data_IF_246884433405
#
_entry.id   IF_246884433405
#
_cell.length_a   1.000
_cell.length_b   1.000
_cell.length_c   1.000
_cell.angle_alpha   90.00
_cell.angle_beta   90.00
_cell.angle_gamma   90.00
#
_symmetry.space_group_name_H-M   'P 1'
#
loop_
_entity.id
_entity.type
_entity.pdbx_description
1 polymer ?
#
# COMPACT_ATOMS: atom_id res chain seq x y z
N UNK A 1 0.82 25.41 -4.18
CA UNK A 1 -0.53 25.45 -4.11
C UNK A 1 -1.47 25.11 -5.32
N UNK A 2 -2.66 23.93 -4.89
CA UNK A 2 -3.31 23.48 -6.32
C UNK A 2 -4.34 24.64 -6.53
N UNK A 3 -4.71 24.81 -8.10
CA UNK A 3 -6.05 25.87 -8.34
C UNK A 3 -6.89 24.21 -8.69
N UNK A 4 -8.05 24.64 -8.31
CA UNK A 4 -9.06 23.52 -9.14
C UNK A 4 -9.32 23.81 -10.58
N UNK A 5 -9.38 23.15 -11.26
CA UNK A 5 -10.06 23.38 -12.62
C UNK A 5 -11.16 23.73 -12.94
N UNK A 6 -11.87 23.57 -11.98
CA UNK A 6 -13.72 23.77 -12.01
C UNK A 6 -13.75 25.18 -11.76
N UNK A 7 -13.53 25.37 -10.10
CA UNK A 7 -13.60 27.03 -9.86
C UNK A 7 -12.34 27.85 -9.31
N UNK A 8 -11.15 27.36 -9.92
CA UNK A 8 -10.09 28.25 -9.68
C UNK A 8 -9.67 28.61 -7.92
N UNK A 9 -10.15 27.82 -7.59
CA UNK A 9 -10.10 28.33 -6.17
C UNK A 9 -8.61 27.79 -5.64
N UNK A 10 -8.11 28.77 -4.94
CA UNK A 10 -6.72 28.17 -4.57
C UNK A 10 -6.61 27.18 -3.07
N UNK A 11 -6.45 25.76 -3.54
CA UNK A 11 -6.82 23.94 -2.56
C UNK A 11 -4.82 24.55 -1.99
N UNK A 12 -4.82 23.69 -0.83
CA UNK A 12 -3.78 23.71 -0.14
C UNK A 12 -3.10 22.55 -0.84
N UNK A 13 -1.32 22.73 -1.30
CA UNK A 13 -0.31 22.18 -1.95
C UNK A 13 -0.71 20.52 -2.33
N UNK A 14 -1.09 19.95 -1.37
CA UNK A 14 -1.81 18.14 -1.37
C UNK A 14 -2.78 18.15 -1.40
N UNK A 15 -3.94 18.97 -1.60
CA UNK A 15 -5.27 18.68 -1.63
C UNK A 15 -5.38 17.81 -2.86
N UNK A 16 -6.86 16.48 -2.55
CA UNK A 16 -6.94 15.60 -3.84
C UNK A 16 -8.50 16.12 -4.44
N UNK A 17 -8.80 17.35 -3.84
CA UNK A 17 -9.88 17.51 -3.75
C UNK A 17 -10.53 19.18 -3.65
N UNK A 18 -11.11 19.71 -4.35
CA UNK A 18 -11.45 21.24 -4.07
C UNK A 18 -12.02 21.61 -2.92
N UNK A 19 -12.01 21.93 -1.82
CA UNK A 19 -12.37 22.26 -0.55
C UNK A 19 -13.57 23.25 -1.21
N UNK A 20 -13.99 23.98 -2.11
CA UNK A 20 -14.99 24.36 -2.26
C UNK A 20 -16.14 23.59 -3.28
N UNK A 21 -15.80 23.15 -4.47
CA UNK A 21 -16.28 22.71 -5.30
C UNK A 21 -16.92 21.01 -5.65
N UNK A 22 -15.68 19.93 -4.46
CA UNK A 22 -15.32 18.84 -4.67
C UNK A 22 -15.10 18.19 -5.53
N UNK A 23 -14.61 19.09 -6.71
CA UNK A 23 -14.12 18.96 -8.07
C UNK A 23 -12.60 18.13 -7.73
N UNK A 24 -11.87 16.92 -8.36
CA UNK A 24 -10.84 16.63 -7.92
C UNK A 24 -9.57 17.54 -8.33
N UNK A 25 -8.23 17.39 -7.66
CA UNK A 25 -7.19 18.08 -7.63
C UNK A 25 -6.32 17.22 -8.55
N UNK A 26 -5.10 17.48 -9.05
CA UNK A 26 -4.16 16.73 -9.64
C UNK A 26 -3.54 16.02 -8.56
N UNK A 27 -3.16 14.57 -8.85
CA UNK A 27 -2.52 13.93 -7.47
C UNK A 27 -1.17 14.56 -7.42
N UNK A 28 -1.52 14.73 -5.84
CA UNK A 28 0.66 15.20 -5.55
C UNK A 28 1.00 14.31 -5.84
N UNK A 29 2.54 14.40 -6.11
CA UNK A 29 3.64 13.50 -5.54
C UNK A 29 4.23 13.24 -4.66
N UNK A 30 3.86 13.66 -3.47
CA UNK A 30 4.19 14.05 -2.18
C UNK A 30 3.31 13.47 -1.18
N UNK A 31 2.41 12.12 -2.10
CA UNK A 31 1.79 11.15 -0.96
C UNK A 31 2.48 9.82 -0.38
N UNK A 32 2.30 9.45 0.11
CA UNK A 32 2.46 7.77 0.50
C UNK A 32 1.24 7.21 0.80
N UNK A 33 0.77 6.90 -0.21
CA UNK A 33 -0.87 6.42 -0.73
C UNK A 33 -0.91 5.16 -0.16
N UNK A 34 -0.12 4.08 0.62
CA UNK A 34 0.10 2.67 0.40
C UNK A 34 2.00 1.91 1.67
N UNK A 35 1.13 0.79 1.74
CA UNK A 35 2.58 0.68 2.21
C UNK A 35 3.36 0.35 1.25
N UNK A 36 4.89 1.11 1.62
CA UNK A 36 6.43 1.47 0.98
C UNK A 36 6.09 2.91 0.04
N UNK A 37 5.22 3.42 0.42
CA UNK A 37 5.00 4.56 -0.41
C UNK A 37 4.03 5.14 -2.10
N UNK A 38 3.43 3.64 -1.58
CA UNK A 38 2.67 3.20 -2.95
C UNK A 38 2.47 2.16 -3.81
N UNK A 39 1.61 2.10 -4.72
CA UNK A 39 1.98 0.82 -5.87
C UNK A 39 2.70 0.04 -6.33
N UNK A 40 3.58 0.49 -6.14
CA UNK A 40 5.24 -0.10 -7.06
C UNK A 40 5.86 -0.27 -5.45
N UNK A 41 5.43 -0.27 -4.14
CA UNK A 41 6.33 -0.96 -3.30
C UNK A 41 7.69 -0.61 -2.82
N UNK A 42 8.18 0.35 -3.32
CA UNK A 42 9.55 0.58 -3.25
C UNK A 42 10.14 1.31 -2.23
N UNK A 43 8.95 1.97 -1.48
CA UNK A 43 9.46 2.30 -0.31
C UNK A 43 10.27 3.96 -0.89
N UNK A 44 10.01 4.45 -1.58
CA UNK A 44 10.92 5.65 -1.83
C UNK A 44 9.82 6.75 -1.60
N UNK A 45 10.27 7.96 -1.27
CA UNK A 45 9.06 9.35 -1.79
C UNK A 45 9.75 10.03 -3.00
N UNK A 46 9.79 10.26 -4.24
CA UNK A 46 10.28 11.32 -5.12
C UNK A 46 10.80 12.37 -4.97
N UNK A 47 10.50 13.15 -3.46
CA UNK A 47 10.70 14.28 -3.41
C UNK A 47 12.22 14.13 -2.76
N UNK A 48 12.82 13.02 -2.15
CA UNK A 48 14.24 12.62 -1.35
C UNK A 48 15.31 12.95 -2.75
N UNK A 49 15.67 14.46 -2.48
CA UNK A 49 16.67 14.86 -3.60
C UNK A 49 17.98 13.78 -3.17
N UNK A 50 18.55 13.92 -4.35
CA UNK A 50 19.96 12.21 -3.39
C UNK A 50 21.44 13.69 -2.57
N UNK A 51 20.66 14.77 -2.70
CA UNK A 51 21.31 15.74 -2.17
C UNK A 51 20.32 15.39 -0.74
N UNK A 52 20.58 14.81 0.74
CA UNK A 52 20.02 15.48 1.18
C UNK A 52 20.34 16.49 1.95
N UNK A 53 19.96 17.70 2.12
CA UNK A 53 20.87 19.07 3.19
C UNK A 53 21.42 18.20 3.71
N UNK A 54 22.79 18.66 4.67
CA UNK A 54 23.49 18.01 5.33
C UNK A 54 23.01 18.17 6.71
N UNK A 55 21.85 19.01 6.78
CA UNK A 55 21.25 19.93 8.39
C UNK A 55 19.57 19.35 8.46
N UNK A 56 19.25 17.84 8.14
CA UNK A 56 18.07 17.68 8.33
C UNK A 56 17.37 17.88 9.64
N UNK A 57 17.18 19.20 10.34
CA UNK A 57 16.79 19.28 11.46
C UNK A 57 15.49 18.23 11.46
N UNK A 58 15.32 17.74 12.76
CA UNK A 58 14.13 17.10 13.07
C UNK A 58 13.50 18.19 14.01
N UNK A 59 12.36 18.49 12.91
CA UNK A 59 11.12 19.08 12.70
C UNK A 59 10.30 19.45 14.04
N UNK A 60 9.65 18.24 14.51
CA UNK A 60 8.85 17.46 15.35
C UNK A 60 8.70 15.67 15.36
N UNK A 61 8.10 15.58 16.83
CA UNK A 61 7.79 14.32 16.93
C UNK A 61 6.61 14.22 17.28
N UNK A 62 5.83 13.69 16.45
CA UNK A 62 4.26 13.26 16.59
C UNK A 62 4.20 11.52 17.19
N UNK A 63 3.73 11.84 18.21
CA UNK A 63 2.94 10.30 19.34
C UNK A 63 1.77 9.91 18.97
N UNK A 64 1.35 8.76 18.44
CA UNK A 64 0.07 8.34 18.06
C UNK A 64 0.18 7.09 19.43
N UNK A 65 -0.87 7.43 20.68
CA UNK A 65 -1.28 6.39 21.68
C UNK A 65 -2.18 5.50 20.72
N UNK A 66 -1.84 4.26 20.56
CA UNK A 66 -2.57 2.90 20.34
C UNK A 66 -2.59 1.77 21.48
N UNK A 67 -3.86 1.26 21.89
CA UNK A 67 -3.81 0.00 22.43
C UNK A 67 -3.87 -1.49 21.68
N UNK A 68 -3.12 -1.36 21.26
CA UNK A 68 -2.30 -2.27 19.66
C UNK A 68 -1.42 -1.60 18.83
N UNK A 69 -0.32 -3.09 18.19
CA UNK A 69 0.74 -2.26 17.62
C UNK A 69 -0.27 -1.68 16.29
N UNK A 70 0.81 -0.34 15.93
CA UNK A 70 0.53 0.51 14.40
C UNK A 70 1.08 -0.08 13.08
N UNK A 71 0.06 -0.96 12.67
CA UNK A 71 -0.04 -2.02 11.19
C UNK A 71 0.35 -0.99 10.49
N UNK A 72 0.49 0.32 9.95
CA UNK A 72 0.68 1.19 8.97
C UNK A 72 0.80 2.99 9.35
N UNK A 73 1.83 3.41 8.63
CA UNK A 73 1.24 4.86 8.54
C UNK A 73 1.14 5.32 7.10
N UNK A 74 0.51 6.22 6.45
CA UNK A 74 -0.07 7.05 5.37
C UNK A 74 0.22 8.23 5.85
N UNK A 75 0.60 9.09 4.48
CA UNK A 75 0.48 10.33 4.68
C UNK A 75 -0.70 10.58 2.87
N UNK A 76 -1.42 11.28 3.25
CA UNK A 76 -2.51 12.08 2.44
C UNK A 76 -2.86 13.37 2.22
N UNK A 77 -2.49 14.30 1.38
CA UNK A 77 -3.11 15.95 1.69
C UNK A 77 -2.39 16.64 2.85
N UNK A 78 -1.19 16.19 3.67
CA UNK A 78 -0.63 16.94 4.73
C UNK A 78 -1.33 16.36 6.25
N UNK A 79 -2.24 15.54 5.81
CA UNK A 79 -2.77 14.67 6.82
C UNK A 79 -1.85 12.95 7.68
N UNK A 80 -1.34 13.18 7.95
CA UNK A 80 -0.97 11.78 8.63
C UNK A 80 -2.09 10.47 9.13
N UNK A 81 -2.49 9.89 8.16
CA UNK A 81 -3.34 8.37 9.25
C UNK A 81 -2.41 7.11 9.35
N UNK A 82 -2.67 7.07 11.08
CA UNK A 82 -2.00 5.96 11.53
C UNK A 82 -3.34 4.82 11.95
N UNK A 83 -2.98 3.42 11.58
CA UNK A 83 -3.91 2.85 11.24
C UNK A 83 -3.41 1.35 12.38
N UNK A 84 -4.14 1.28 13.57
CA UNK A 84 -3.54 -0.20 14.31
C UNK A 84 -4.16 -1.66 14.12
N UNK A 85 -3.73 -2.47 14.65
CA UNK A 85 -3.96 -4.30 13.95
C UNK A 85 -5.19 -4.27 14.97
N UNK A 86 -5.95 -3.94 15.87
CA UNK A 86 -6.99 -3.79 16.56
C UNK A 86 -8.22 -2.79 16.14
N UNK A 87 -7.79 -2.23 14.64
CA UNK A 87 -8.60 -1.15 14.02
C UNK A 87 -9.02 0.22 14.34
N UNK A 88 -7.70 0.80 15.74
CA UNK A 88 -8.48 1.94 15.28
C UNK A 88 -7.42 3.37 14.50
N UNK A 89 -8.12 3.67 13.95
CA UNK A 89 -7.67 4.83 13.42
C UNK A 89 -7.47 6.14 13.88
N UNK A 90 -6.25 6.83 13.44
CA UNK A 90 -5.80 8.11 13.87
C UNK A 90 -5.74 8.62 12.80
N UNK A 91 -6.09 10.01 12.90
CA UNK A 91 -6.27 11.11 11.75
C UNK A 91 -5.44 12.25 12.02
N UNK A 92 -3.83 12.51 11.59
CA UNK A 92 -3.53 14.36 12.18
C UNK A 92 -3.47 14.96 11.28
N UNK A 93 -3.57 16.41 11.33
CA UNK A 93 -3.38 17.34 10.25
C UNK A 93 -2.12 17.83 10.98
N UNK A 94 -1.16 17.87 9.99
CA UNK A 94 0.43 18.15 9.56
C UNK A 94 0.31 19.09 10.25
N UNK A 95 -0.15 20.52 9.55
CA UNK A 95 -0.24 22.46 9.28
C UNK A 95 -1.11 22.43 11.17
N UNK A 96 -1.65 21.42 11.88
CA UNK A 96 -2.23 21.82 13.33
C UNK A 96 -2.58 20.53 14.36
N UNK A 97 -0.82 20.09 14.45
CA UNK A 97 -0.28 18.81 15.17
C UNK A 97 -0.67 19.37 16.67
N UNK A 98 -1.16 20.47 17.32
CA UNK A 98 -1.32 21.07 18.59
C UNK A 98 -3.40 20.33 18.71
N UNK A 99 -3.67 20.53 17.74
CA UNK A 99 -4.93 19.70 17.87
C UNK A 99 -5.06 17.96 17.89
N UNK A 100 -5.90 17.66 18.48
CA UNK A 100 -6.39 16.68 18.69
C UNK A 100 -6.18 15.67 17.50
N UNK A 101 -6.04 14.26 17.09
CA UNK A 101 -6.17 13.43 16.04
C UNK A 101 -7.69 13.12 16.12
N UNK A 102 -8.15 13.19 15.30
CA UNK A 102 -9.22 12.62 14.58
C UNK A 102 -9.01 11.13 14.71
N UNK A 103 -9.97 10.57 15.71
CA UNK A 103 -10.33 9.05 15.80
C UNK A 103 -11.65 8.51 15.59
N UNK A 104 -11.24 6.94 14.71
CA UNK A 104 -12.30 6.41 14.83
C UNK A 104 -11.82 4.69 14.65
N UNK A 105 -13.06 3.44 14.56
CA UNK A 105 -12.69 2.00 14.89
C UNK A 105 -12.97 1.30 13.78
N UNK A 106 -12.61 0.44 12.87
CA UNK A 106 -13.66 -0.36 12.23
C UNK A 106 -14.10 -1.16 13.21
N UNK A 107 -15.00 -2.21 12.51
CA UNK A 107 -15.38 -3.36 13.31
C UNK A 107 -14.31 -4.36 12.93
N UNK A 108 -13.65 -4.82 13.86
CA UNK A 108 -12.25 -5.63 14.22
C UNK A 108 -11.15 -5.62 13.29
N UNK A 109 -10.22 -6.66 13.45
CA UNK A 109 -9.03 -6.88 13.42
C UNK A 109 -8.05 -6.30 11.73
N UNK A 110 -7.21 -5.32 11.62
CA UNK A 110 -6.74 -5.35 10.35
C UNK A 110 -5.28 -6.17 10.17
N UNK A 111 -5.83 -6.91 9.41
CA UNK A 111 -4.69 -7.90 8.90
C UNK A 111 -4.26 -7.63 7.89
N UNK A 112 -4.77 -6.62 6.69
CA UNK A 112 -4.14 -6.04 5.70
C UNK A 112 -3.89 -4.55 5.59
N UNK A 113 -2.24 -4.59 5.30
CA UNK A 113 -2.04 -3.08 5.01
C UNK A 113 -3.05 -2.30 4.41
N UNK A 114 -3.76 -0.97 5.38
CA UNK A 114 -4.54 0.10 4.47
C UNK A 114 -3.75 0.78 3.28
N UNK A 115 -4.38 1.08 2.28
CA UNK A 115 -4.11 2.11 1.40
C UNK A 115 -5.31 3.02 1.13
N UNK A 116 -4.29 4.50 0.92
CA UNK A 116 -5.48 5.71 -0.07
C UNK A 116 -5.16 5.52 -1.21
N UNK A 117 -6.32 5.51 -1.90
CA UNK A 117 -6.08 6.42 -3.55
C UNK A 117 -7.59 7.21 -3.53
N UNK A 118 -7.14 8.28 -4.64
CA UNK A 118 -7.88 9.11 -5.10
C UNK A 118 -8.54 9.87 -3.47
N UNK A 119 -7.91 9.65 -2.38
CA UNK A 119 -8.36 10.64 -1.05
C UNK A 119 -9.51 8.98 -0.04
N UNK A 120 -9.61 8.07 -0.69
CA UNK A 120 -10.44 7.00 -0.17
C UNK A 120 -9.54 6.11 0.46
N UNK A 121 -9.57 5.66 2.01
CA UNK A 121 -8.99 5.40 2.65
C UNK A 121 -10.02 3.40 2.51
N UNK A 122 -9.16 2.50 2.27
CA UNK A 122 -9.13 1.25 1.76
C UNK A 122 -8.46 0.24 2.91
N UNK A 123 -9.72 -0.37 3.64
CA UNK A 123 -9.08 -0.75 4.97
C UNK A 123 -9.42 -2.36 4.98
N UNK A 124 -8.80 -3.37 4.52
CA UNK A 124 -9.44 -4.75 4.75
C UNK A 124 -9.41 -5.01 6.68
N UNK A 125 -10.33 -5.82 7.11
CA UNK A 125 -10.73 -6.71 7.94
C UNK A 125 -10.88 -7.91 8.47
N UNK A 126 -10.62 -8.47 9.36
CA UNK A 126 -11.48 -9.73 10.13
C UNK A 126 -12.82 -9.18 10.66
N UNK A 127 -14.04 -9.51 10.35
CA UNK A 127 -15.24 -9.09 10.96
C UNK A 127 -15.30 -10.00 12.36
N UNK A 128 -16.20 -9.86 12.90
CA UNK A 128 -16.43 -10.31 14.08
C UNK A 128 -15.62 -11.46 14.71
N UNK A 129 -14.18 -11.15 14.66
CA UNK A 129 -13.13 -11.98 15.13
C UNK A 129 -12.99 -13.69 14.64
N UNK A 130 -14.22 -13.81 13.74
CA UNK A 130 -14.30 -15.14 13.40
C UNK A 130 -12.94 -15.26 12.06
N UNK A 131 -12.03 -15.94 12.14
CA UNK A 131 -11.37 -16.44 11.37
C UNK A 131 -12.00 -16.93 10.30
N UNK A 132 -11.56 -16.66 8.97
CA UNK A 132 -12.37 -16.84 7.59
C UNK A 132 -13.53 -15.92 7.12
N UNK A 133 -13.96 -14.72 8.18
CA UNK A 133 -14.18 -14.05 7.34
C UNK A 133 -13.92 -12.60 7.24
N UNK A 134 -13.58 -12.25 6.21
CA UNK A 134 -13.07 -10.78 6.16
C UNK A 134 -14.32 -9.69 5.53
N UNK A 135 -13.43 -8.58 5.51
CA UNK A 135 -14.35 -7.64 4.81
C UNK A 135 -13.07 -6.66 4.61
N UNK A 136 -13.98 -5.49 3.93
CA UNK A 136 -13.37 -4.26 3.08
C UNK A 136 -14.20 -3.07 3.39
N UNK A 137 -14.01 -2.36 4.10
CA UNK A 137 -13.96 -0.99 3.95
C UNK A 137 -13.51 0.58 2.80
N UNK A 138 -14.28 1.38 2.75
CA UNK A 138 -13.77 2.17 1.75
C UNK A 138 -14.12 3.82 2.79
N UNK A 139 -13.28 4.58 3.07
CA UNK A 139 -14.01 5.45 3.62
C UNK A 139 -13.47 6.34 3.01
N UNK A 140 -13.90 8.07 2.85
CA UNK A 140 -13.89 9.24 2.00
C UNK A 140 -13.39 10.11 2.94
N UNK A 141 -12.13 10.40 2.64
CA UNK A 141 -11.40 11.33 3.18
C UNK A 141 -11.43 13.09 2.72
N UNK A 142 -12.64 12.94 1.77
CA UNK A 142 -12.88 14.05 1.06
C UNK A 142 -12.73 15.63 1.96
N UNK A 143 -13.54 15.30 3.11
CA UNK A 143 -14.02 16.09 4.10
C UNK A 143 -12.79 16.54 5.21
N UNK A 144 -11.72 15.74 5.20
CA UNK A 144 -10.68 15.82 6.29
C UNK A 144 -9.73 17.11 6.56
N UNK A 145 -10.52 18.15 5.76
CA UNK A 145 -10.24 19.59 6.11
C UNK A 145 -11.04 20.14 6.40
N UNK A 146 -12.32 20.01 6.92
CA UNK A 146 -13.39 20.99 7.30
C UNK A 146 -13.23 20.78 8.50
N UNK A 147 -13.61 21.04 9.29
CA UNK A 147 -13.71 21.71 11.30
C UNK A 147 -14.85 21.61 11.06
N UNK A 148 -15.72 20.29 11.85
CA UNK A 148 -14.65 19.08 11.79
C UNK A 148 -14.89 18.39 10.64
N UNK A 149 -13.44 17.83 10.54
CA UNK A 149 -13.08 16.74 9.44
C UNK A 149 -14.27 15.59 9.47
N UNK A 150 -15.28 15.48 8.14
CA UNK A 150 -15.99 14.98 7.62
C UNK A 150 -15.19 13.31 7.05
N UNK A 151 -15.26 12.31 7.68
CA UNK A 151 -14.73 10.81 7.39
C UNK A 151 -16.01 10.06 7.24
N UNK A 152 -16.42 9.95 5.77
CA UNK A 152 -17.38 8.85 5.60
C UNK A 152 -17.44 7.57 5.52
N UNK A 153 -17.98 6.43 6.02
CA UNK A 153 -18.21 5.44 5.40
C UNK A 153 -18.76 5.08 3.54
N UNK A 154 -18.20 5.03 2.67
CA UNK A 154 -18.76 5.36 1.18
C UNK A 154 -18.97 3.67 1.01
N UNK A 155 -18.83 2.75 0.99
CA UNK A 155 -19.05 1.58 1.04
C UNK A 155 -18.30 0.67 2.05
N UNK A 156 -18.66 -0.60 2.02
CA UNK A 156 -18.46 -1.62 2.71
C UNK A 156 -18.56 -3.39 1.99
N UNK A 157 -17.83 -4.21 2.55
CA UNK A 157 -18.09 -5.38 1.84
C UNK A 157 -17.78 -6.60 2.22
N UNK A 158 -18.23 -7.91 2.65
CA UNK A 158 -18.14 -9.31 2.96
C UNK A 158 -17.34 -9.56 1.72
N UNK A 159 -16.49 -10.68 2.84
CA UNK A 159 -15.11 -10.96 1.68
C UNK A 159 -15.50 -12.87 2.64
N UNK A 160 -15.02 -13.59 1.47
CA UNK A 160 -15.30 -15.37 1.84
C UNK A 160 -13.54 -15.62 2.73
N UNK A 161 -13.13 -14.65 2.94
CA UNK A 161 -11.75 -14.87 3.75
C UNK A 161 -11.29 -13.21 4.10
N UNK A 162 -10.21 -13.30 5.13
CA UNK A 162 -9.61 -12.36 5.55
C UNK A 162 -8.64 -11.75 4.71
N UNK A 163 -8.75 -10.24 4.26
CA UNK A 163 -7.69 -9.66 3.28
C UNK A 163 -6.20 -9.70 4.34
N UNK A 164 -5.55 -10.12 3.33
CA UNK A 164 -4.03 -10.23 4.60
C UNK A 164 -3.03 -9.67 3.41
N UNK A 165 -1.71 -9.39 4.06
CA UNK A 165 -0.85 -8.57 3.59
C UNK A 165 -0.97 -6.89 2.97
N UNK A 166 -0.89 -6.61 2.13
CA UNK A 166 -1.82 -5.47 1.50
C UNK A 166 -2.98 -5.34 0.91
N UNK A 167 -3.21 -4.41 1.08
CA UNK A 167 -4.75 -3.93 -0.43
C UNK A 167 -4.11 -3.28 -1.17
N UNK A 168 -4.38 -3.37 -2.69
CA UNK A 168 -3.47 -2.48 -3.71
C UNK A 168 -4.52 -2.06 -4.68
N UNK A 169 -5.33 -0.55 -4.50
CA UNK A 169 -5.91 0.22 -5.42
C UNK A 169 -4.85 0.33 -6.22
N UNK A 170 -5.52 0.39 -7.89
CA UNK A 170 -4.78 0.21 -9.52
C UNK A 170 -5.46 0.42 -10.54
N UNK A 171 -6.01 1.61 -10.84
CA UNK A 171 -6.65 1.76 -12.10
C UNK A 171 -8.25 1.63 -11.83
N UNK A 172 -9.03 2.12 -11.16
CA UNK A 172 -10.29 2.06 -10.38
C UNK A 172 -10.83 0.35 -10.46
N UNK A 173 -9.58 -0.11 -9.79
CA UNK A 173 -9.58 -1.88 -9.03
C UNK A 173 -8.79 -1.86 -7.59
N UNK A 174 -9.29 -2.57 -6.77
CA UNK A 174 -8.66 -3.19 -6.11
C UNK A 174 -8.56 -4.53 -5.74
N UNK A 175 -7.37 -4.80 -5.84
CA UNK A 175 -6.18 -6.19 -5.36
C UNK A 175 -6.24 -6.59 -3.82
N UNK A 176 -6.49 -7.94 -3.64
CA UNK A 176 -6.61 -8.39 -2.47
C UNK A 176 -6.52 -9.53 -2.86
N UNK A 177 -5.14 -9.41 -1.54
CA UNK A 177 -5.12 -11.00 -0.79
C UNK A 177 -5.70 -11.93 -0.61
N UNK A 178 -6.48 -12.97 -0.38
CA UNK A 178 -7.15 -13.13 0.56
C UNK A 178 -6.86 -14.80 0.88
N UNK A 179 -6.63 -14.47 2.28
CA UNK A 179 -6.24 -15.81 3.05
C UNK A 179 -7.71 -16.46 3.79
N UNK A 180 -7.16 -18.04 3.77
CA UNK A 180 -8.18 -18.44 4.49
C UNK A 180 -7.40 -19.71 5.54
N UNK A 181 -8.14 -20.37 6.06
CA UNK A 181 -7.74 -21.14 7.95
C UNK A 181 -6.59 -21.97 7.37
N UNK A 182 -6.98 -22.69 5.95
CA UNK A 182 -6.54 -23.46 5.35
C UNK A 182 -5.08 -23.68 5.07
N UNK A 183 -4.49 -22.17 4.87
CA UNK A 183 -3.26 -22.08 4.29
C UNK A 183 -3.55 -21.77 2.79
N UNK A 184 -4.98 -21.45 2.84
CA UNK A 184 -5.27 -21.54 0.83
C UNK A 184 -4.91 -19.25 0.71
N UNK A 185 -5.06 -19.01 -0.28
CA UNK A 185 -4.48 -17.92 -0.54
C UNK A 185 -5.62 -17.67 -1.98
N UNK A 186 -6.47 -16.75 -1.99
CA UNK A 186 -6.71 -16.38 -3.56
C UNK A 186 -6.25 -14.77 -3.84
N UNK A 187 -6.01 -14.33 -5.10
CA UNK A 187 -6.45 -12.86 -5.53
C UNK A 187 -7.72 -12.40 -5.96
N UNK A 188 -8.29 -11.48 -5.49
CA UNK A 188 -9.38 -11.10 -5.36
C UNK A 188 -9.15 -9.81 -6.60
N UNK A 189 -10.11 -9.18 -6.95
CA UNK A 189 -10.48 -8.04 -7.97
C UNK A 189 -12.14 -7.25 -7.43
N UNK A 190 -11.66 -6.35 -6.74
CA UNK A 190 -13.12 -5.26 -7.22
C UNK A 190 -13.02 -4.26 -8.03
N UNK A 191 -13.50 -4.37 -8.95
CA UNK A 191 -14.32 -3.15 -10.22
C UNK A 191 -15.06 -1.98 -9.47
N UNK A 192 -14.69 -0.80 -10.29
CA UNK A 192 -15.47 0.59 -10.54
C UNK A 192 -15.15 1.05 -8.70
N UNK A 193 -13.89 0.76 -8.60
CA UNK A 193 -13.79 1.70 -7.28
C UNK A 193 -14.31 3.03 -6.74
N UNK A 194 -14.08 3.68 -8.12
CA UNK A 194 -14.86 5.23 -7.92
C UNK A 194 -15.95 5.18 -8.16
N UNK A 195 -17.01 4.80 -8.48
CA UNK A 195 -18.52 4.66 -8.49
C UNK A 195 -18.97 4.50 -7.05
N UNK A 196 -20.67 4.81 -7.00
CA UNK A 196 -21.38 4.75 -5.76
C UNK A 196 -20.99 3.14 -5.22
N UNK A 197 -21.25 2.06 -6.03
CA UNK A 197 -21.56 0.92 -6.00
C UNK A 197 -20.12 -0.19 -6.91
N UNK A 198 -19.19 -0.89 -6.09
CA UNK A 198 -18.09 -1.94 -6.46
C UNK A 198 -18.80 -2.85 -7.00
N UNK A 199 -17.94 -3.20 -7.93
CA UNK A 199 -18.66 -4.84 -7.83
C UNK A 199 -18.39 -5.58 -7.07
N UNK A 200 -18.91 -7.12 -6.95
CA UNK A 200 -18.75 -8.01 -6.13
C UNK A 200 -17.15 -8.68 -6.60
N UNK A 201 -16.91 -9.16 -5.07
CA UNK A 201 -14.77 -9.94 -5.94
C UNK A 201 -15.16 -10.78 -6.42
N UNK A 202 -14.44 -10.82 -6.99
CA UNK A 202 -13.99 -11.98 -8.69
C UNK A 202 -12.53 -12.48 -8.07
N UNK A 203 -12.67 -13.64 -7.93
CA UNK A 203 -11.35 -14.58 -7.83
C UNK A 203 -10.51 -14.55 -9.36
N UNK A 204 -10.13 -14.21 -8.96
CA UNK A 204 -8.67 -14.13 -10.29
C UNK A 204 -7.70 -14.70 -10.45
N UNK A 205 -7.14 -15.01 -9.17
CA UNK A 205 -6.25 -16.38 -8.98
C UNK A 205 -6.49 -17.34 -7.56
N UNK A 206 -6.32 -18.75 -7.50
CA UNK A 206 -6.31 -19.06 -6.43
C UNK A 206 -5.46 -20.36 -6.45
N UNK A 207 -4.42 -20.11 -5.47
CA UNK A 207 -3.08 -21.25 -5.03
C UNK A 207 -3.11 -20.83 -3.75
N UNK A 208 -1.86 -21.86 -3.49
CA UNK A 208 -1.39 -22.21 -2.22
C UNK A 208 -0.82 -20.65 -1.46
N UNK A 209 0.31 -20.57 -2.33
CA UNK A 209 1.12 -19.14 -1.50
C UNK A 209 1.02 -18.12 -2.18
N UNK A 210 1.31 -16.66 -2.30
CA UNK A 210 1.05 -15.74 -2.69
C UNK A 210 2.13 -15.20 -2.46
N UNK A 211 2.63 -14.17 -2.77
CA UNK A 211 3.30 -12.75 -2.00
C UNK A 211 2.42 -11.55 -2.55
N UNK A 212 3.21 -10.33 -1.67
CA UNK A 212 2.48 -9.64 -1.54
C UNK A 212 1.80 -8.63 -3.28
N UNK A 213 1.17 -7.85 -3.38
CA UNK A 213 1.13 -7.64 -4.72
C UNK A 213 1.68 -6.04 -5.10
N UNK A 214 1.89 -6.23 -5.95
CA UNK A 214 2.63 -4.30 -6.27
C UNK A 214 2.03 -3.82 -7.98
N UNK A 215 2.25 -2.75 -8.10
CA UNK A 215 1.67 -2.29 -9.74
C UNK A 215 2.83 -1.38 -9.87
N UNK A 216 2.58 -1.37 -11.46
CA UNK A 216 3.56 -0.55 -11.93
C UNK A 216 2.40 0.41 -12.89
N UNK A 217 2.22 1.99 -12.01
CA UNK A 217 1.62 2.31 -13.55
C UNK A 217 1.89 2.65 -14.30
N UNK A 218 3.00 2.68 -14.85
CA UNK A 218 3.61 3.52 -16.36
C UNK A 218 3.40 2.50 -16.94
N UNK A 219 3.69 1.02 -17.08
CA UNK A 219 3.37 -0.56 -17.97
C UNK A 219 2.14 -0.94 -17.59
N UNK A 220 1.02 -0.06 -16.71
CA UNK A 220 -0.17 -0.86 -16.35
C UNK A 220 -0.59 -2.00 -15.98
N UNK A 221 0.14 -2.41 -15.07
CA UNK A 221 0.61 -3.98 -14.70
C UNK A 221 0.74 -4.01 -13.09
N UNK A 222 -0.05 -5.46 -12.79
CA UNK A 222 0.03 -5.65 -11.18
C UNK A 222 0.57 -6.86 -11.39
N UNK A 223 1.87 -6.95 -10.34
CA UNK A 223 2.74 -8.39 -10.37
C UNK A 223 2.15 -8.98 -9.30
N UNK A 224 2.53 -10.31 -8.96
CA UNK A 224 3.13 -10.73 -7.67
C UNK A 224 3.54 -12.16 -7.84
N UNK A 225 4.08 -12.56 -6.94
CA UNK A 225 4.74 -14.29 -7.03
C UNK A 225 3.88 -15.03 -6.46
N UNK A 226 3.89 -16.02 -6.95
CA UNK A 226 3.28 -17.57 -6.42
C UNK A 226 4.48 -18.41 -6.16
N UNK A 227 3.84 -19.46 -5.52
CA UNK A 227 4.49 -20.82 -5.40
C UNK A 227 3.43 -22.30 -5.64
N UNK A 228 3.57 -22.93 -7.05
CA UNK A 228 2.68 -24.28 -7.19
C UNK A 228 3.61 -25.19 -7.47
N UNK A 229 3.34 -26.51 -6.31
CA UNK A 229 4.23 -27.17 -6.82
C UNK A 229 5.83 -27.36 -6.52
N UNK A 230 6.39 -26.15 -5.74
CA UNK A 230 7.60 -25.95 -5.42
C UNK A 230 8.38 -25.22 -6.66
N UNK A 231 7.65 -24.72 -7.42
CA UNK A 231 7.82 -23.98 -8.25
C UNK A 231 7.13 -22.29 -8.52
N UNK A 232 8.20 -21.86 -8.54
CA UNK A 232 7.99 -20.32 -8.19
C UNK A 232 7.08 -19.87 -9.47
N UNK A 233 6.37 -18.76 -9.67
CA UNK A 233 5.97 -18.16 -10.95
C UNK A 233 5.94 -16.55 -10.86
N UNK A 234 5.91 -15.71 -11.65
CA UNK A 234 6.03 -14.43 -11.95
C UNK A 234 4.04 -14.47 -12.06
N UNK A 235 3.68 -13.80 -11.70
CA UNK A 235 1.96 -13.62 -12.57
C UNK A 235 2.04 -12.12 -12.75
N UNK A 236 1.37 -11.82 -13.91
CA UNK A 236 1.29 -10.11 -14.21
C UNK A 236 -0.58 -9.80 -14.57
N UNK A 237 -0.56 -9.19 -14.25
CA UNK A 237 -2.20 -8.63 -14.37
C UNK A 237 -1.96 -7.17 -15.35
N UNK A 238 -2.04 -7.57 -16.98
CA UNK A 238 -1.99 -6.58 -17.56
C UNK A 238 -3.30 -6.02 -18.34
N UNK A 239 -3.01 -4.56 -17.81
CA UNK A 239 -4.22 -3.56 -17.60
C UNK A 239 -4.43 -2.40 -19.58
N UNK A 240 -3.16 -2.70 -19.90
CA UNK A 240 -2.94 -1.78 -21.54
C UNK A 240 -3.73 -1.67 -21.91
N UNK A 241 -4.63 -2.60 -22.12
CA UNK A 241 -5.93 -2.62 -23.72
C UNK A 241 -6.98 -2.67 -22.75
N UNK A 242 -7.56 -1.67 -21.72
CA UNK A 242 -8.37 -0.91 -21.58
C UNK A 242 -9.66 -1.72 -20.79
N UNK A 243 -9.75 -2.93 -21.26
CA UNK A 243 -10.66 -4.27 -20.98
C UNK A 243 -10.30 -4.66 -19.32
N UNK A 244 -11.22 -6.04 -19.17
CA UNK A 244 -10.55 -6.79 -18.09
C UNK A 244 -9.08 -6.65 -18.24
N UNK A 245 -8.57 -7.43 -16.93
CA UNK A 245 -7.13 -7.38 -16.93
C UNK A 245 -6.53 -8.85 -17.47
N UNK A 246 -5.87 -9.16 -18.44
CA UNK A 246 -5.46 -10.57 -19.00
C UNK A 246 -4.12 -10.54 -17.68
N UNK A 247 -4.35 -11.89 -16.94
CA UNK A 247 -3.42 -12.82 -16.49
C UNK A 247 -2.52 -13.17 -17.19
N UNK A 248 -1.17 -13.34 -17.09
CA UNK A 248 -0.24 -14.52 -17.20
C UNK A 248 0.80 -14.81 -15.89
N UNK A 249 1.11 -16.14 -16.27
CA UNK A 249 1.91 -16.53 -15.35
C UNK A 249 3.07 -17.46 -16.04
N UNK A 250 4.64 -16.97 -15.52
CA UNK A 250 5.70 -17.79 -16.46
C UNK A 250 6.44 -18.14 -14.97
N UNK A 251 6.63 -19.30 -15.41
CA UNK A 251 7.68 -20.27 -14.42
C UNK A 251 9.34 -19.30 -14.11
N UNK A 252 9.52 -19.34 -12.73
CA UNK A 252 10.71 -18.79 -12.69
C UNK A 252 12.05 -19.61 -12.84
N UNK A 253 13.00 -19.45 -13.41
CA UNK A 253 14.20 -20.51 -13.64
C UNK A 253 15.07 -20.16 -12.65
N UNK A 254 15.69 -21.02 -12.19
CA UNK A 254 16.24 -21.20 -11.17
C UNK A 254 16.40 -20.58 -9.53
N UNK A 255 14.58 -20.73 -9.34
CA UNK A 255 14.59 -20.04 -8.11
C UNK A 255 14.72 -20.88 -7.19
N UNK A 256 15.09 -20.18 -5.79
CA UNK A 256 15.54 -21.23 -4.71
C UNK A 256 13.91 -22.24 -4.14
N UNK A 257 14.18 -22.86 -3.77
CA UNK A 257 13.05 -24.33 -3.15
C UNK A 257 12.00 -23.31 -2.19
N UNK A 258 12.80 -22.15 -1.52
CA UNK A 258 11.84 -21.99 -0.40
C UNK A 258 11.72 -20.58 -0.67
N UNK A 259 10.13 -21.22 -1.01
CA UNK A 259 9.23 -19.65 -0.77
C UNK A 259 8.89 -19.25 0.23
N UNK A 260 9.25 -18.53 1.39
CA UNK A 260 8.04 -18.00 2.61
C UNK A 260 7.39 -17.66 1.77
N UNK A 261 5.52 -17.72 3.78
CA UNK A 261 4.91 -17.77 3.39
C UNK A 261 4.43 -15.84 2.64
N UNK A 262 5.16 -15.02 3.55
CA UNK A 262 5.31 -13.61 3.11
C UNK A 262 6.37 -13.19 2.14
N UNK A 263 6.43 -13.05 1.19
CA UNK A 263 7.46 -12.71 0.26
C UNK A 263 6.76 -10.85 0.05
N UNK A 264 7.56 -9.90 0.58
CA UNK A 264 7.57 -8.75 0.34
C UNK A 264 7.55 -8.59 -1.47
N UNK A 265 7.14 -8.02 -2.50
CA UNK A 265 7.98 -7.57 -3.63
C UNK A 265 7.85 -6.13 -4.01
N UNK A 266 8.19 -5.67 -5.15
CA UNK A 266 8.56 -3.82 -4.99
C UNK A 266 8.78 -4.20 -6.59
N UNK A 267 8.11 -3.47 -7.61
CA UNK A 267 8.56 -3.10 -8.88
C UNK A 267 9.02 -2.10 -9.47
N UNK A 268 9.68 -1.82 -10.54
CA UNK A 268 10.16 -1.13 -11.09
C UNK A 268 10.61 -1.67 -12.42
N UNK A 269 9.61 -1.09 -13.47
CA UNK A 269 9.03 -1.65 -14.71
C UNK A 269 9.03 -2.60 -14.70
N UNK A 270 9.73 -3.60 -15.62
CA UNK A 270 10.14 -5.08 -15.89
C UNK A 270 10.92 -5.63 -14.80
N UNK A 271 11.32 -5.26 -13.45
CA UNK A 271 11.93 -5.48 -12.37
C UNK A 271 11.02 -5.40 -11.21
N UNK A 272 11.09 -6.99 -11.28
CA UNK A 272 10.72 -7.09 -9.21
C UNK A 272 12.12 -7.74 -8.31
N UNK A 273 12.06 -6.61 -7.05
CA UNK A 273 12.33 -7.04 -6.10
C UNK A 273 11.80 -7.80 -5.04
N UNK A 274 12.05 -9.04 -4.59
CA UNK A 274 11.60 -10.00 -3.14
C UNK A 274 12.66 -10.56 -2.93
N UNK A 275 12.11 -10.82 -1.24
CA UNK A 275 12.83 -11.39 -0.53
C UNK A 275 12.56 -12.82 -0.12
N UNK A 276 13.98 -13.92 -0.32
CA UNK A 276 13.69 -15.21 -0.51
C UNK A 276 14.63 -15.93 0.77
N UNK A 277 14.28 -16.97 0.81
CA UNK A 277 14.60 -17.58 2.00
C UNK A 277 14.31 -17.30 3.03
N UNK A 278 15.46 -18.10 4.57
CA UNK A 278 15.61 -17.80 5.79
C UNK A 278 16.93 -16.90 5.99
N UNK A 279 17.52 -16.77 5.12
CA UNK A 279 18.49 -15.37 5.06
C UNK A 279 18.06 -14.30 4.40
N UNK A 280 16.66 -14.22 4.32
CA UNK A 280 16.05 -12.82 3.90
C UNK A 280 17.23 -12.08 2.26
N UNK A 281 17.07 -13.19 1.80
CA UNK A 281 18.36 -12.30 0.60
C UNK A 281 17.30 -11.90 -0.36
N UNK A 282 17.71 -10.64 -0.48
CA UNK A 282 17.37 -9.44 -1.62
C UNK A 282 17.48 -10.20 -3.30
N UNK A 283 16.36 -10.21 -3.86
CA UNK A 283 16.85 -10.74 -5.19
C UNK A 283 16.33 -10.05 -6.25
N UNK A 284 16.64 -9.70 -7.54
CA UNK A 284 15.89 -9.11 -8.68
C UNK A 284 15.59 -10.12 -9.57
N UNK A 285 14.01 -9.94 -9.87
CA UNK A 285 13.89 -10.77 -10.84
C UNK A 285 13.24 -9.85 -12.16
N UNK A 286 14.07 -10.63 -13.70
CA UNK A 286 13.29 -10.00 -15.03
C UNK A 286 11.87 -10.49 -15.07
N UNK A 287 11.20 -9.90 -15.17
CA UNK A 287 9.77 -10.48 -15.68
C UNK A 287 9.98 -11.06 -17.35
N UNK A 288 10.31 -10.56 -18.29
CA UNK A 288 10.60 -10.85 -19.52
C UNK A 288 11.54 -12.13 -19.69
N UNK A 289 12.31 -12.42 -18.91
CA UNK A 289 13.49 -13.26 -19.17
C UNK A 289 13.02 -14.29 -17.75
N UNK A 290 12.06 -14.19 -16.92
CA UNK A 290 11.41 -14.80 -16.21
C UNK A 290 12.72 -15.74 -15.55
N UNK A 291 13.84 -14.80 -14.76
CA UNK A 291 14.83 -15.53 -14.31
C UNK A 291 15.50 -14.59 -13.06
N UNK A 292 16.33 -14.65 -12.21
CA UNK A 292 17.07 -14.25 -11.02
C UNK A 292 18.14 -13.45 -12.54
N UNK A 293 17.99 -12.45 -12.09
CA UNK A 293 18.97 -11.15 -12.40
C UNK A 293 20.57 -11.26 -11.80
N UNK A 294 20.43 -11.05 -10.54
CA UNK A 294 21.57 -11.03 -9.51
C UNK A 294 20.43 -11.28 -8.23
N UNK A 295 21.64 -12.18 -7.54
CA UNK A 295 21.37 -11.89 -6.13
C UNK A 295 21.94 -10.37 -5.15
N UNK A 296 21.47 -9.52 -4.73
CA UNK A 296 21.80 -8.20 -4.16
C UNK A 296 22.09 -9.07 -2.77
N UNK A 297 23.29 -9.36 -2.74
CA UNK A 297 23.69 -10.02 -1.57
C UNK A 297 24.15 -8.84 -0.15
N UNK A 298 22.78 -9.11 0.61
CA UNK A 298 23.38 -8.16 2.38
C UNK A 298 21.94 -8.71 3.08
N UNK A 299 22.40 -9.21 4.47
CA UNK A 299 21.27 -9.26 4.95
C UNK A 299 20.13 -8.12 5.59
N UNK A 300 19.29 -8.36 4.58
CA UNK A 300 17.61 -7.31 4.50
C UNK A 300 16.78 -7.43 5.75
N UNK A 301 16.92 -6.96 6.84
CA UNK A 301 16.26 -7.44 8.05
C UNK A 301 14.73 -6.11 7.91
N UNK A 302 15.03 -5.22 7.18
CA UNK A 302 13.75 -4.27 6.81
C UNK A 302 13.91 -3.61 5.34
N UNK A 303 12.85 -3.93 4.77
CA UNK A 303 12.73 -2.78 3.50
C UNK A 303 11.85 -1.69 3.89
N UNK A 304 12.39 -0.25 3.78
CA UNK A 304 12.15 0.69 3.67
C UNK A 304 12.89 1.64 3.37
N UNK A 305 13.27 2.17 1.81
CA UNK A 305 13.78 3.64 1.47
C UNK A 305 13.40 5.17 1.77
N UNK A 306 13.13 5.25 3.24
CA UNK A 306 12.39 6.60 3.25
C UNK A 306 13.03 7.50 3.53
N UNK A 307 12.62 7.96 2.93
CA UNK A 307 12.76 9.81 3.47
C UNK A 307 12.14 10.77 3.57
N UNK A 308 11.30 11.04 4.38
CA UNK A 308 10.13 11.93 5.21
C UNK A 308 11.26 12.70 6.18
N UNK A 309 10.69 14.17 5.05
CA UNK A 309 11.33 15.20 6.04
C UNK A 309 10.71 15.33 8.00
N UNK A 310 10.46 14.52 8.38
CA UNK A 310 10.04 14.09 9.35
C UNK A 310 9.88 13.02 9.92
N UNK A 311 10.59 12.68 11.38
CA UNK A 311 10.58 11.52 11.61
C UNK A 311 9.71 11.38 12.88
N UNK A 312 8.74 9.95 12.04
CA UNK A 312 7.31 9.66 13.12
C UNK A 312 8.28 8.83 14.11
N UNK A 313 7.81 8.75 15.53
CA UNK A 313 8.64 7.88 16.43
C UNK A 313 6.86 7.53 16.61
N UNK A 314 6.66 5.84 17.06
CA UNK A 314 5.62 5.24 17.98
C UNK A 314 6.05 4.43 18.51
N UNK A 315 5.93 4.90 20.21
CA UNK A 315 6.07 4.13 21.58
C UNK A 315 6.69 3.32 21.54
N UNK A 316 7.76 3.42 22.22
CA UNK A 316 9.11 2.58 22.56
C UNK A 316 10.09 1.59 21.58
N UNK A 317 9.41 1.23 20.98
CA UNK A 317 9.29 0.69 19.62
C UNK A 317 10.29 1.16 17.85
N UNK A 318 11.11 1.78 17.92
CA UNK A 318 11.74 2.26 16.97
C UNK A 318 11.34 1.94 15.87
N UNK A 319 10.14 2.22 15.13
CA UNK A 319 9.63 2.00 13.30
C UNK A 319 10.61 2.01 12.61
N UNK A 320 11.94 1.16 12.23
CA UNK A 320 13.15 1.12 11.73
C UNK A 320 12.86 1.30 10.25
N UNK A 321 12.51 2.77 9.14
CA UNK A 321 12.70 2.75 8.10
C UNK A 321 14.45 2.58 8.13
N UNK A 322 14.77 1.46 7.56
CA UNK A 322 16.02 1.26 6.95
C UNK A 322 16.83 1.66 5.64
N UNK A 323 17.08 2.76 5.00
CA UNK A 323 17.68 3.73 4.02
C UNK A 323 19.13 2.32 3.87
N UNK A 324 18.60 2.18 2.51
CA UNK A 324 20.21 1.56 2.00
C UNK A 324 20.62 2.49 0.63
N UNK A 325 21.69 3.44 0.71
CA UNK A 325 21.98 3.70 -0.67
C UNK A 325 22.55 2.93 -1.98
N UNK A 326 21.85 2.57 -3.09
CA UNK A 326 22.33 1.69 -3.48
C UNK A 326 23.40 2.89 -4.21
N UNK A 327 24.39 3.22 -3.58
CA UNK A 327 25.79 3.42 -4.37
C UNK A 327 26.33 3.15 -4.95
N UNK A 328 26.04 2.32 -6.22
CA UNK A 328 27.18 1.92 -7.08
C UNK A 328 26.75 2.49 -8.59
N UNK A 329 27.74 3.66 -9.41
CA UNK A 329 27.03 4.09 -10.80
C UNK A 329 26.78 2.63 -11.80
N UNK A 330 25.75 2.92 -12.01
CA UNK A 330 25.37 2.21 -13.26
C UNK A 330 26.56 2.33 -14.43
#
# INVERSE_FOLDING_TARGET
MKRCKKCRTPNRSFSNYCRFCRGELPESNEFWPGCKGGPQRIGLNRYVIPYSPPNLKLKEIINFDFSSRCRSILANDGYLVAVSENGSIKIMDLNRVEKEPYTFTTDGNILAEPALHNGTLYIGNIRNQQVGKGGIYAYTLGGISLDPPEINLRWDMDLKGAPVQAVLPFDDRIYLNIGYKDGHREIHVIDNIKGSKPTSPTCVYNGVRSSTLAADPPTKKVFFLSEERGRLFINVFDHSNGTAPVMSSKPVKDAPSDFLEHIPIAVLGAKIFAVFGDKKDLCRLDEYKSSFDTKITGRVRNYALAGMNKQVVINSQPVYFQLWEIGRKI
#
